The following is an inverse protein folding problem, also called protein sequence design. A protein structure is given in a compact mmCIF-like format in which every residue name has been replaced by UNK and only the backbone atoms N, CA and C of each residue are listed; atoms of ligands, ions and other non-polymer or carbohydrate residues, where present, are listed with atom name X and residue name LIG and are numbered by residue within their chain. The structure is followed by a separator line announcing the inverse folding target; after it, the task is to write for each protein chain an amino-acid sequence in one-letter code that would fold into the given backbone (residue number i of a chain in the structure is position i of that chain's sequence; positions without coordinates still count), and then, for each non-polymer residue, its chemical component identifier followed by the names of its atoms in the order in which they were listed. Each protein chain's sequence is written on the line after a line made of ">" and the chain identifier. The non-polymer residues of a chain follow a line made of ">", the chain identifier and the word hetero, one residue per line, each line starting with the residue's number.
data_IF_947218460156
#
_entry.id   IF_947218460156
#
_cell.length_a   1.000
_cell.length_b   1.000
_cell.length_c   1.000
_cell.angle_alpha   90.00
_cell.angle_beta   90.00
_cell.angle_gamma   90.00
#
_symmetry.space_group_name_H-M   'P 1'
#
loop_
_entity.id
_entity.type
_entity.pdbx_description
1 polymer ?
#
# COMPACT_ATOMS: atom_id res chain seq x y z
N UNK A 1 -1.33 16.05 13.76
CA UNK A 1 -0.77 14.55 13.62
C UNK A 1 0.38 14.76 12.14
N UNK A 2 1.50 14.37 12.55
CA UNK A 2 2.50 14.16 11.99
C UNK A 2 2.74 13.05 10.47
N UNK A 3 1.29 12.32 10.77
CA UNK A 3 1.88 11.05 9.93
C UNK A 3 0.17 10.64 9.76
N UNK A 4 -0.78 10.16 9.05
CA UNK A 4 -1.83 9.55 8.59
C UNK A 4 -1.40 8.05 8.23
N UNK A 5 -2.07 6.94 8.47
CA UNK A 5 -2.03 5.40 8.28
C UNK A 5 -3.28 5.15 7.73
N UNK A 6 -3.21 4.04 6.85
CA UNK A 6 -4.65 3.65 6.46
C UNK A 6 -4.13 2.40 5.78
N UNK A 7 -5.46 0.79 5.84
CA UNK A 7 -5.13 -0.48 4.98
C UNK A 7 -6.00 -0.38 4.20
N UNK A 8 -5.96 -1.11 3.35
CA UNK A 8 -7.08 -2.12 2.64
C UNK A 8 -6.64 -3.08 1.85
N UNK A 9 -7.57 -3.95 1.27
CA UNK A 9 -6.90 -5.08 1.17
C UNK A 9 -8.45 -5.65 -0.14
N UNK A 10 -8.31 -6.33 -1.17
CA UNK A 10 -9.14 -6.88 -2.14
C UNK A 10 -9.00 -7.81 -2.51
N UNK A 11 -9.84 -8.73 -3.08
CA UNK A 11 -9.76 -10.01 -4.10
C UNK A 11 -10.10 -11.49 -3.47
N UNK A 12 -10.35 -11.45 -2.39
CA UNK A 12 -10.79 -13.23 -1.81
C UNK A 12 -11.56 -13.71 -2.33
N UNK A 13 -11.43 -14.95 -3.09
CA UNK A 13 -10.96 -15.93 -2.34
C UNK A 13 -9.56 -16.16 -3.26
N UNK A 14 -9.22 -15.62 -4.20
CA UNK A 14 -8.33 -16.29 -4.84
C UNK A 14 -6.34 -15.58 -4.79
N UNK A 15 -5.30 -15.94 -5.40
CA UNK A 15 -4.19 -15.93 -4.91
C UNK A 15 -3.62 -14.24 -5.46
N UNK A 16 -4.51 -14.06 -6.23
CA UNK A 16 -4.29 -12.08 -6.77
C UNK A 16 -5.11 -11.60 -5.77
N UNK A 17 -5.45 -11.62 -4.45
CA UNK A 17 -5.46 -10.81 -2.98
C UNK A 17 -4.66 -9.41 -3.03
N UNK A 18 -4.59 -8.53 -2.52
CA UNK A 18 -3.68 -7.30 -2.34
C UNK A 18 -4.40 -7.10 -0.94
N UNK A 19 -3.41 -6.49 -0.11
CA UNK A 19 -2.98 -6.12 0.95
C UNK A 19 -2.23 -5.10 1.32
N UNK A 20 -2.66 -4.14 1.61
CA UNK A 20 -1.77 -2.47 1.76
C UNK A 20 -1.79 -2.12 2.65
N UNK A 21 -0.73 -1.71 3.59
CA UNK A 21 -0.52 -0.97 4.80
C UNK A 21 0.16 0.28 3.84
N UNK A 22 -0.42 1.60 4.27
CA UNK A 22 -0.33 3.17 4.10
C UNK A 22 0.08 3.26 5.11
N UNK A 23 0.93 4.67 5.20
CA UNK A 23 2.21 5.08 5.82
C UNK A 23 1.88 6.42 4.73
N UNK A 24 1.60 7.68 5.58
CA UNK A 24 1.84 9.14 4.57
C UNK A 24 2.28 9.97 5.55
N UNK A 25 2.74 10.96 5.18
CA UNK A 25 2.92 11.85 6.35
C UNK A 25 4.08 13.06 5.25
N UNK A 26 4.63 14.25 5.79
CA UNK A 26 5.28 15.47 5.56
C UNK A 26 6.88 14.81 4.99
N UNK A 27 7.59 14.99 3.70
CA UNK A 27 8.88 14.56 2.96
C UNK A 27 9.81 15.25 4.13
N UNK A 28 9.61 16.20 4.92
CA UNK A 28 10.69 16.92 6.05
C UNK A 28 10.29 16.43 7.40
N UNK A 29 9.15 15.56 7.52
CA UNK A 29 8.99 14.94 8.66
C UNK A 29 9.48 13.51 9.48
N UNK A 30 8.86 13.53 10.42
CA UNK A 30 9.15 12.23 10.51
C UNK A 30 9.23 10.77 9.74
N UNK A 31 8.35 10.55 9.43
CA UNK A 31 7.92 9.90 7.86
C UNK A 31 8.90 9.87 6.66
N UNK A 32 9.06 11.43 6.58
CA UNK A 32 9.96 11.70 5.15
C UNK A 32 11.44 10.94 5.58
N UNK A 33 12.17 11.52 6.74
CA UNK A 33 12.77 10.92 7.24
C UNK A 33 13.46 9.40 7.67
N UNK A 34 12.34 8.70 7.95
CA UNK A 34 12.48 7.38 8.27
C UNK A 34 12.56 6.46 6.78
N UNK A 35 11.62 7.11 5.78
CA UNK A 35 11.81 6.94 4.06
C UNK A 35 13.51 6.59 3.62
N UNK A 36 13.90 7.63 4.10
CA UNK A 36 14.87 8.30 2.66
C UNK A 36 16.32 7.77 4.09
N UNK A 37 16.33 7.11 5.50
CA UNK A 37 17.17 6.23 5.81
C UNK A 37 16.92 4.80 5.42
N UNK A 38 15.79 4.27 5.53
CA UNK A 38 14.98 3.20 4.76
C UNK A 38 15.61 2.90 2.82
N UNK A 39 15.58 3.54 2.69
CA UNK A 39 16.41 3.90 1.40
C UNK A 39 17.61 3.78 1.08
N UNK A 40 18.47 3.73 2.06
CA UNK A 40 19.91 3.46 2.27
C UNK A 40 20.12 2.26 3.05
N UNK A 41 19.35 1.45 3.97
CA UNK A 41 19.58 0.21 3.86
C UNK A 41 19.32 -0.69 3.00
N UNK A 42 20.89 -1.91 3.31
CA UNK A 42 20.89 -3.41 2.51
C UNK A 42 19.19 -3.92 2.80
N UNK A 43 18.72 -4.79 2.29
CA UNK A 43 17.33 -5.37 2.20
C UNK A 43 17.27 -6.68 1.84
N UNK A 44 18.08 -7.39 1.63
CA UNK A 44 17.70 -8.98 0.78
C UNK A 44 16.64 -9.41 0.71
N UNK A 45 15.83 -9.17 -0.55
CA UNK A 45 14.58 -9.94 -0.45
C UNK A 45 13.44 -9.32 0.07
N UNK A 46 13.93 -8.29 0.52
CA UNK A 46 12.99 -6.64 0.86
C UNK A 46 13.63 -5.25 -0.08
N UNK A 47 13.92 -5.54 -0.89
CA UNK A 47 13.89 -3.94 -1.41
C UNK A 47 13.38 -3.13 -1.59
N UNK A 48 13.45 -1.91 -1.15
CA UNK A 48 12.58 -0.63 -1.34
C UNK A 48 12.57 -0.08 -2.77
N UNK A 49 11.37 0.08 -3.68
CA UNK A 49 11.45 1.12 -5.03
C UNK A 49 10.89 2.13 -4.55
N UNK A 50 11.17 2.97 -5.42
CA UNK A 50 10.47 4.38 -5.41
C UNK A 50 9.95 4.06 -7.01
N UNK A 51 8.47 3.76 -6.14
CA UNK A 51 7.53 3.36 -7.90
C UNK A 51 7.11 5.06 -8.52
N UNK A 52 7.08 5.93 -8.33
CA UNK A 52 6.58 7.44 -8.41
C UNK A 52 7.58 8.29 -7.65
N UNK A 53 7.80 9.87 -8.22
CA UNK A 53 8.00 10.84 -7.74
C UNK A 53 7.21 12.04 -6.92
N UNK A 54 5.90 11.81 -7.28
CA UNK A 54 4.86 13.19 -7.05
C UNK A 54 3.51 12.46 -7.23
N UNK A 55 3.02 11.93 -5.88
CA UNK A 55 3.77 12.19 -4.99
C UNK A 55 5.00 10.95 -4.37
N UNK A 56 6.19 11.08 -3.92
CA UNK A 56 7.14 10.16 -3.47
C UNK A 56 6.41 8.81 -3.33
N UNK A 57 6.30 7.81 -3.65
CA UNK A 57 5.67 6.64 -3.04
C UNK A 57 7.01 5.56 -3.34
N UNK A 58 7.00 4.94 -2.29
CA UNK A 58 8.31 4.05 -1.72
C UNK A 58 7.44 2.15 -1.55
N UNK A 59 7.55 1.50 -2.57
CA UNK A 59 6.92 0.42 -2.38
C UNK A 59 7.86 -0.67 -1.39
N UNK A 60 7.19 -1.15 -0.54
CA UNK A 60 7.81 -2.34 0.25
C UNK A 60 7.27 -3.72 -0.12
N UNK A 61 7.72 -4.75 -0.14
CA UNK A 61 7.20 -5.95 -0.36
C UNK A 61 6.97 -6.51 1.46
N UNK A 62 5.72 -7.17 1.40
CA UNK A 62 5.21 -8.01 2.33
C UNK A 62 5.91 -9.22 2.70
N UNK A 63 6.29 -9.52 1.40
CA UNK A 63 7.07 -11.23 1.39
C UNK A 63 8.44 -10.78 1.05
N UNK A 64 9.24 -12.04 0.94
CA UNK A 64 10.41 -12.23 0.72
C UNK A 64 10.19 -12.61 -1.02
N UNK A 65 11.10 -11.67 -1.62
CA UNK A 65 11.18 -11.74 -3.17
C UNK A 65 12.31 -12.38 -3.22
N UNK A 66 11.72 -14.17 -4.18
CA UNK A 66 13.09 -14.66 -4.00
C UNK A 66 12.77 -15.35 -5.77
N UNK A 67 12.24 -15.06 -6.41
CA UNK A 67 11.85 -15.02 -7.78
C UNK A 67 12.24 -14.02 -8.92
N UNK A 68 12.11 -14.01 -10.03
CA UNK A 68 12.28 -12.63 -11.05
C UNK A 68 10.59 -13.01 -11.32
N UNK A 69 9.41 -13.76 -11.18
CA UNK A 69 8.36 -13.68 -11.35
C UNK A 69 7.84 -12.93 -10.18
N UNK A 70 8.16 -13.02 -9.11
CA UNK A 70 7.47 -12.12 -7.93
C UNK A 70 8.13 -10.75 -7.56
N UNK A 71 9.39 -10.68 -8.47
CA UNK A 71 9.96 -9.28 -8.55
C UNK A 71 9.35 -8.50 -9.49
N UNK A 72 8.72 -9.17 -10.99
CA UNK A 72 7.48 -8.36 -11.80
C UNK A 72 6.44 -8.20 -11.48
N UNK A 73 5.83 -9.04 -10.31
CA UNK A 73 4.78 -9.40 -9.85
C UNK A 73 4.08 -8.27 -8.77
N UNK A 74 5.51 -7.80 -8.34
CA UNK A 74 5.13 -7.05 -6.99
C UNK A 74 6.02 -5.27 -7.12
N UNK A 75 6.95 -5.21 -8.06
CA UNK A 75 7.58 -4.14 -8.83
C UNK A 75 7.09 -3.71 -9.51
N UNK A 76 6.28 -4.01 -10.33
CA UNK A 76 5.98 -3.47 -11.94
C UNK A 76 4.31 -4.13 -11.71
N UNK A 77 3.36 -5.16 -11.59
CA UNK A 77 2.24 -5.18 -11.74
C UNK A 77 1.67 -4.53 -10.46
N UNK A 78 2.05 -4.69 -9.21
CA UNK A 78 1.32 -4.18 -8.43
C UNK A 78 1.47 -2.72 -8.27
N UNK A 79 2.65 -2.45 -8.64
CA UNK A 79 3.13 -0.82 -8.52
C UNK A 79 1.98 -0.36 -9.50
N UNK A 80 1.56 -0.93 -10.51
CA UNK A 80 0.87 -0.51 -11.90
C UNK A 80 -0.45 -0.01 -10.82
N UNK A 81 -1.00 -1.14 -10.50
CA UNK A 81 -2.41 -1.14 -9.65
C UNK A 81 -2.42 0.32 -8.61
N UNK A 82 -1.11 0.40 -7.85
CA UNK A 82 -1.28 1.57 -6.61
C UNK A 82 -0.88 2.53 -7.53
N UNK A 83 -0.13 2.71 -8.51
CA UNK A 83 -0.13 4.28 -9.19
C UNK A 83 -1.26 4.41 -9.93
N UNK A 84 -1.78 4.05 -10.50
CA UNK A 84 -3.46 3.93 -11.28
C UNK A 84 -4.28 4.54 -10.10
N UNK A 85 -4.28 3.83 -8.57
CA UNK A 85 -5.33 4.74 -7.61
C UNK A 85 -4.97 5.99 -7.30
N UNK A 86 -3.32 5.77 -7.34
CA UNK A 86 -3.07 7.68 -6.48
C UNK A 86 -3.44 8.47 -7.72
N UNK A 87 -3.77 8.20 -9.61
CA UNK A 87 -4.12 8.96 -10.27
C UNK A 87 -5.53 9.23 -10.07
N UNK A 88 -5.90 8.09 -9.37
CA UNK A 88 -7.86 8.31 -9.39
C UNK A 88 -8.15 9.65 -8.62
N UNK A 89 -7.33 9.13 -7.40
CA UNK A 89 -7.73 9.95 -6.19
C UNK A 89 -6.74 11.27 -6.24
N UNK A 90 -6.11 11.37 -7.05
CA UNK A 90 -5.78 13.21 -7.16
C UNK A 90 -6.90 13.62 -8.43
N UNK A 91 -7.27 13.22 -9.21
CA UNK A 91 -8.15 13.38 -10.10
C UNK A 91 -9.66 13.43 -9.72
N UNK A 92 -9.79 12.67 -8.71
CA UNK A 92 -11.02 13.00 -7.55
C UNK A 92 -11.05 14.41 -6.94
N UNK A 93 -9.88 14.83 -6.30
CA UNK A 93 -9.51 15.90 -5.62
C UNK A 93 -9.63 15.07 -4.01
N UNK A 94 -9.30 13.90 -3.84
CA UNK A 94 -8.86 13.17 -2.14
C UNK A 94 -7.70 13.48 -2.38
N UNK A 95 -6.81 13.28 -2.87
CA UNK A 95 -5.57 13.81 -2.88
C UNK A 95 -5.21 15.34 -3.61
N UNK A 96 -5.21 16.51 -2.72
CA UNK A 96 -4.97 17.84 -3.29
C UNK A 96 -3.74 18.16 -4.05
N UNK A 97 -4.01 18.76 -5.30
CA UNK A 97 -2.86 19.07 -5.94
C UNK A 97 -1.16 19.78 -5.04
N UNK A 98 -1.79 20.63 -4.35
CA UNK A 98 -1.06 21.16 -3.47
C UNK A 98 -0.58 20.49 -2.46
N UNK A 99 -0.68 19.02 -2.47
CA UNK A 99 0.44 18.65 -0.92
C UNK A 99 0.80 17.58 -2.19
N UNK A 100 1.19 17.33 -2.89
CA UNK A 100 1.62 16.26 -3.75
C UNK A 100 3.20 16.11 -3.86
N UNK A 101 3.44 17.77 -3.47
CA UNK A 101 5.40 17.79 -3.68
C UNK A 101 5.93 17.63 -2.56
N UNK A 102 4.92 17.86 -1.13
CA UNK A 102 5.03 17.35 0.12
C UNK A 102 5.15 16.32 1.10
N UNK A 103 4.69 15.48 0.24
CA UNK A 103 4.43 14.33 0.88
C UNK A 103 5.06 13.61 0.52
N UNK A 104 5.46 11.84 1.09
CA UNK A 104 5.80 10.81 0.92
C UNK A 104 4.94 9.20 1.47
N UNK A 105 4.79 8.62 0.27
CA UNK A 105 3.92 7.32 0.84
C UNK A 105 4.90 6.32 0.79
N UNK A 106 4.57 5.97 1.87
CA UNK A 106 5.51 4.17 2.28
C UNK A 106 4.07 3.43 2.00
N UNK A 107 4.26 2.23 1.08
CA UNK A 107 3.26 1.65 0.73
C UNK A 107 4.09 0.14 0.96
N UNK A 108 3.17 0.00 1.93
CA UNK A 108 4.01 -2.02 1.84
C UNK A 108 2.86 -2.89 1.01
N UNK A 109 3.19 -3.60 0.33
CA UNK A 109 2.46 -4.25 -0.52
C UNK A 109 2.37 -5.69 -0.20
N UNK A 110 1.76 -6.29 -0.08
CA UNK A 110 1.45 -8.26 0.03
C UNK A 110 0.86 -8.71 -1.82
N UNK A 111 1.73 -9.49 -2.03
CA UNK A 111 1.13 -10.50 -3.11
C UNK A 111 1.52 -11.90 -3.10
N UNK A 112 0.97 -12.36 -3.24
CA UNK A 112 0.72 -13.40 -2.42
C UNK A 112 1.67 -14.77 -3.61
N UNK A 113 2.92 -15.45 -3.59
CA UNK A 113 3.65 -16.17 -4.11
C UNK A 113 2.92 -17.29 -4.88
N UNK A 114 1.81 -17.62 -4.84
CA UNK A 114 0.85 -18.54 -5.86
C UNK A 114 0.14 -17.66 -6.92
N UNK A 115 0.18 -16.26 -7.08
CA UNK A 115 -0.74 -15.11 -7.50
C UNK A 115 0.09 -15.79 -8.69
N UNK A 116 -0.89 -15.45 -10.08
CA UNK A 116 -0.56 -15.86 -11.11
C UNK A 116 -1.43 -15.05 -12.41
N UNK A 117 -2.73 -14.11 -12.32
CA UNK A 117 -3.19 -13.64 -12.91
C UNK A 117 -2.81 -12.60 -12.82
N UNK A 118 -2.08 -11.33 -13.74
CA UNK A 118 -1.60 -10.22 -13.82
C UNK A 118 -2.58 -9.62 -13.42
N UNK A 119 -3.73 -9.28 -14.24
CA UNK A 119 -4.93 -8.55 -14.45
C UNK A 119 -5.78 -8.28 -13.19
N UNK A 120 -5.74 -9.53 -12.41
CA UNK A 120 -6.11 -9.49 -11.06
C UNK A 120 -5.28 -9.00 -9.79
N UNK A 121 -3.91 -9.01 -9.59
CA UNK A 121 -2.91 -8.27 -9.19
C UNK A 121 -2.90 -7.04 -9.03
N UNK A 122 -3.11 -6.44 -10.45
CA UNK A 122 -2.75 -5.24 -10.57
C UNK A 122 -4.38 -4.42 -10.13
N UNK A 123 -5.63 -5.15 -10.58
CA UNK A 123 -6.94 -4.46 -10.14
C UNK A 123 -7.20 -4.52 -8.55
N UNK A 124 -6.70 -5.79 -7.99
CA UNK A 124 -6.82 -6.04 -6.66
C UNK A 124 -5.78 -4.76 -5.60
N UNK A 125 -4.63 -4.63 -6.19
CA UNK A 125 -3.96 -3.50 -5.61
C UNK A 125 -4.56 -2.05 -6.16
N UNK A 126 -4.80 -2.09 -7.10
CA UNK A 126 -5.21 -1.00 -7.54
C UNK A 126 -6.75 -0.53 -6.20
N UNK A 127 -7.77 -1.55 -6.23
CA UNK A 127 -8.71 -1.36 -5.02
C UNK A 127 -7.87 -1.00 -3.80
N UNK A 128 -7.16 -1.83 -3.07
CA UNK A 128 -6.86 -1.87 -2.11
C UNK A 128 -5.78 -0.71 -1.71
N UNK A 129 -5.44 -0.19 -2.42
CA UNK A 129 -4.81 1.33 -2.09
C UNK A 129 -5.68 2.13 -2.12
N UNK A 130 -6.66 2.89 -2.96
CA UNK A 130 -7.67 3.35 -2.97
C UNK A 130 -8.42 3.30 -1.38
N UNK A 131 -8.24 2.43 -1.22
CA UNK A 131 -8.82 1.90 0.48
C UNK A 131 -8.13 2.39 1.64
N UNK A 132 -7.03 2.37 1.34
CA UNK A 132 -5.72 2.75 2.26
C UNK A 132 -5.87 3.87 2.33
N UNK A 133 -5.97 4.85 0.86
CA UNK A 133 -5.79 6.23 1.14
C UNK A 133 -6.72 7.16 1.56
N UNK A 134 -8.28 6.32 1.25
CA UNK A 134 -8.98 6.84 1.69
C UNK A 134 -9.38 6.81 3.40
N UNK A 135 -8.75 5.56 4.00
CA UNK A 135 -8.78 5.45 4.88
C UNK A 135 -7.99 6.66 5.84
N UNK A 136 -6.61 6.68 5.15
CA UNK A 136 -5.73 7.56 5.76
C UNK A 136 -5.78 8.85 6.02
N UNK A 137 -6.86 9.18 4.76
CA UNK A 137 -7.35 10.52 4.77
C UNK A 137 -8.40 10.71 5.78
N UNK A 138 -9.57 9.94 6.18
CA UNK A 138 -10.28 9.69 7.32
C UNK A 138 -10.13 9.73 8.29
N UNK A 139 -8.81 9.12 8.99
CA UNK A 139 -8.63 8.41 9.78
C UNK A 139 -9.26 7.79 10.74
N UNK A 140 -9.69 6.61 9.39
CA UNK A 140 -10.20 5.12 10.04
C UNK A 140 -9.35 4.20 9.85
N UNK A 141 -10.02 3.15 11.07
CA UNK A 141 -10.63 3.56 11.87
C UNK A 141 -11.02 3.89 12.91
N UNK A 142 -12.15 5.15 13.65
CA UNK A 142 -11.61 5.70 14.66
C UNK A 142 -12.11 4.24 15.71
N UNK A 143 -11.87 5.09 17.01
CA UNK A 143 -11.86 3.86 18.36
C UNK A 143 -13.00 3.38 18.48
N UNK A 144 -13.94 3.70 18.58
CA UNK A 144 -15.47 3.41 18.72
C UNK A 144 -15.68 2.50 17.75
N UNK A 145 -15.48 2.74 16.05
CA UNK A 145 -15.60 1.38 15.07
C UNK A 145 -14.42 0.07 15.74
N UNK A 146 -13.52 0.28 16.17
CA UNK A 146 -12.94 -0.79 16.93
C UNK A 146 -13.61 -1.50 17.87
N UNK A 147 -13.61 -1.06 18.41
CA UNK A 147 -14.38 -1.67 19.91
C UNK A 147 -16.13 -2.26 19.48
N UNK A 148 -16.58 -1.71 18.38
CA UNK A 148 -17.71 -2.52 18.12
C UNK A 148 -17.90 -3.53 17.53
N UNK A 149 -16.74 -3.64 16.66
CA UNK A 149 -16.27 -4.82 15.25
C UNK A 149 -15.01 -5.65 16.10
N UNK A 150 -14.39 -5.15 17.16
CA UNK A 150 -12.93 -6.16 17.81
C UNK A 150 -13.63 -7.80 17.66
N UNK A 151 -15.14 -7.97 17.88
CA UNK A 151 -15.41 -9.77 18.26
C UNK A 151 -16.14 -10.33 17.17
N UNK A 152 -16.17 -9.46 15.76
CA UNK A 152 -16.21 -9.58 14.58
C UNK A 152 -15.13 -9.64 13.94
N UNK A 153 -14.03 -9.06 14.21
CA UNK A 153 -12.98 -9.48 13.42
C UNK A 153 -12.44 -10.23 12.94
N UNK A 154 -12.06 -10.43 11.81
CA UNK A 154 -11.06 -11.71 11.08
C UNK A 154 -10.22 -11.33 10.02
N UNK A 155 -9.22 -11.61 10.12
CA UNK A 155 -7.92 -11.54 9.14
C UNK A 155 -8.60 -12.13 7.93
N UNK A 156 -8.19 -10.85 6.73
CA UNK A 156 -8.89 -11.26 5.72
C UNK A 156 -8.08 -12.60 4.70
N UNK A 157 -6.99 -13.08 5.89
CA UNK A 157 -6.20 -14.14 5.45
C UNK A 157 -6.66 -15.87 5.64
N UNK A 158 -7.22 -15.26 6.54
CA UNK A 158 -7.76 -16.96 7.46
C UNK A 158 -8.70 -17.64 6.39
N UNK A 159 -7.79 -18.55 5.77
CA UNK A 159 -8.92 -19.69 5.16
C UNK A 159 -9.76 -20.01 6.02
N UNK A 160 -11.30 -20.51 6.46
CA UNK A 160 -11.90 -21.65 6.72
C UNK A 160 -11.08 -22.91 6.45
N UNK A 161 -11.27 -23.33 7.45
CA UNK A 161 -10.32 -24.85 7.44
C UNK A 161 -10.93 -26.06 6.24
#
# INVERSE_FOLDING_TARGET
>A
LTFAVGEGFSGPPFHEIAHIDLVMGMKDGPVGRAAERALKEERPGHELAVIRQRPKVILVPTVTVRTARQRHQIYEVAARGINKAIDWMINDGTLPEAILDKIVMIVNAFVHPSAAIEKRIELNNFKAMRAAIRKAIEGRPVLEEILNEKDAARHPFKYAP
#
